data_IF_055993336877
#
_entry.id   IF_055993336877
#
_cell.length_a   1.000
_cell.length_b   1.000
_cell.length_c   1.000
_cell.angle_alpha   90.00
_cell.angle_beta   90.00
_cell.angle_gamma   90.00
#
_symmetry.space_group_name_H-M   'P 1'
#
loop_
_entity.id
_entity.type
_entity.pdbx_description
1 polymer ?
#
# COMPACT_ATOMS: atom_id res chain seq x y z
N UNK A 1 -5.08 0.55 -4.02
CA UNK A 1 -6.47 0.18 -2.92
C UNK A 1 -6.73 1.62 -2.40
N UNK A 2 -7.75 2.14 -2.36
CA UNK A 2 -8.09 2.95 -1.14
C UNK A 2 -9.14 2.82 -0.32
N UNK A 3 -9.44 3.71 0.62
CA UNK A 3 -9.71 3.69 1.93
C UNK A 3 -11.24 2.99 2.20
N UNK A 4 -12.07 3.09 1.58
CA UNK A 4 -13.28 2.49 1.28
C UNK A 4 -13.13 0.82 1.24
N UNK A 5 -12.26 0.95 0.15
CA UNK A 5 -11.68 -0.77 -0.17
C UNK A 5 -10.79 -1.26 1.26
N UNK A 6 -9.93 -0.67 1.98
CA UNK A 6 -9.51 -1.23 3.14
C UNK A 6 -10.14 -1.25 4.47
N UNK A 7 -11.26 -0.05 4.23
CA UNK A 7 -12.18 -0.29 5.53
C UNK A 7 -12.90 -1.38 5.57
N UNK A 8 -13.57 -1.59 4.29
CA UNK A 8 -14.63 -3.03 3.84
C UNK A 8 -13.81 -4.04 4.05
N UNK A 9 -12.54 -4.12 3.86
CA UNK A 9 -11.27 -5.65 3.90
C UNK A 9 -11.73 -5.57 5.68
N UNK A 10 -11.23 -4.11 6.60
CA UNK A 10 -11.11 -4.27 8.07
C UNK A 10 -12.68 -4.92 8.61
N UNK A 11 -13.63 -4.35 7.92
CA UNK A 11 -14.86 -4.92 8.42
C UNK A 11 -15.49 -6.42 8.35
N UNK A 12 -14.68 -6.68 7.46
CA UNK A 12 -15.07 -8.28 6.70
C UNK A 12 -14.16 -9.40 7.18
N UNK A 13 -12.87 -9.07 7.73
CA UNK A 13 -11.85 -9.56 8.76
C UNK A 13 -12.03 -9.56 9.96
N UNK A 14 -12.65 -8.59 10.41
CA UNK A 14 -12.60 -8.29 11.81
C UNK A 14 -13.94 -8.11 12.44
N UNK A 15 -15.00 -8.66 11.91
CA UNK A 15 -16.34 -8.18 12.30
C UNK A 15 -16.87 -8.44 13.72
N UNK A 16 -15.91 -8.67 14.61
CA UNK A 16 -16.65 -8.90 16.04
C UNK A 16 -15.69 -7.56 16.25
N UNK A 17 -15.21 -6.43 15.75
CA UNK A 17 -14.37 -5.40 16.17
C UNK A 17 -14.54 -4.45 15.40
N UNK A 18 -16.03 -3.75 15.31
CA UNK A 18 -16.14 -2.45 14.28
C UNK A 18 -15.28 -1.56 14.04
N UNK A 19 -14.82 -1.25 13.28
CA UNK A 19 -13.65 0.16 12.97
C UNK A 19 -14.73 1.14 12.73
N UNK A 20 -14.02 2.12 13.24
CA UNK A 20 -14.82 3.24 13.16
C UNK A 20 -13.73 3.65 11.49
N UNK A 21 -14.45 4.81 10.89
CA UNK A 21 -13.94 5.51 9.90
C UNK A 21 -12.87 6.03 10.03
N UNK A 22 -12.68 6.93 11.12
CA UNK A 22 -11.53 7.27 11.65
C UNK A 22 -10.27 6.25 11.93
N UNK A 23 -10.62 5.33 12.47
CA UNK A 23 -9.27 4.28 12.50
C UNK A 23 -8.42 3.32 11.61
N UNK A 24 -9.96 3.24 10.84
CA UNK A 24 -9.57 2.94 9.32
C UNK A 24 -8.50 3.64 8.22
N UNK A 25 -9.28 5.25 8.29
CA UNK A 25 -8.33 6.43 7.89
C UNK A 25 -6.66 6.52 8.47
N UNK A 26 -6.79 6.36 9.27
CA UNK A 26 -5.55 6.18 10.62
C UNK A 26 -4.42 5.04 10.00
N UNK A 27 -5.18 3.85 10.22
CA UNK A 27 -4.79 2.91 9.73
C UNK A 27 -3.85 2.59 8.16
N UNK A 28 -5.11 3.12 7.39
CA UNK A 28 -4.59 3.71 6.01
C UNK A 28 -3.41 4.02 5.45
N UNK A 29 -3.48 5.82 6.17
CA UNK A 29 -2.29 6.52 6.05
C UNK A 29 -0.93 6.26 6.51
N UNK A 30 -1.22 5.38 7.44
CA UNK A 30 0.88 4.89 8.44
C UNK A 30 0.74 4.00 7.61
N UNK A 31 -0.11 2.86 7.24
CA UNK A 31 0.31 1.61 5.93
C UNK A 31 0.65 2.12 4.97
N UNK A 32 0.06 3.36 4.66
CA UNK A 32 0.82 3.82 3.44
C UNK A 32 2.01 4.49 3.08
N UNK A 33 1.98 5.49 4.11
CA UNK A 33 3.43 6.27 4.37
C UNK A 33 4.58 5.21 4.59
N UNK A 34 4.63 3.77 5.60
CA UNK A 34 5.69 2.72 5.58
C UNK A 34 6.17 2.23 4.26
N UNK A 35 5.26 1.59 4.03
CA UNK A 35 4.98 1.46 2.30
C UNK A 35 5.76 2.19 1.40
N UNK A 36 5.12 3.38 1.33
CA UNK A 36 6.01 4.61 0.43
C UNK A 36 7.71 4.53 0.81
N UNK A 37 7.74 4.19 2.03
CA UNK A 37 9.38 4.48 2.90
C UNK A 37 10.07 3.35 2.50
N UNK A 38 9.26 2.24 2.56
CA UNK A 38 9.88 0.82 2.13
C UNK A 38 10.53 0.57 0.45
N UNK A 39 9.61 1.38 -0.39
CA UNK A 39 9.90 1.49 -1.61
C UNK A 39 10.86 2.10 -2.08
N UNK A 40 10.89 3.37 -1.12
CA UNK A 40 12.26 4.52 -1.35
C UNK A 40 13.53 3.91 -0.85
N UNK A 41 13.20 2.90 0.39
CA UNK A 41 14.97 2.26 0.93
C UNK A 41 15.34 1.39 -0.08
N UNK A 42 13.77 0.82 -0.61
CA UNK A 42 14.64 -0.53 -1.60
C UNK A 42 15.42 0.18 -2.92
N UNK A 43 14.56 1.16 -2.89
CA UNK A 43 15.33 1.84 -4.60
C UNK A 43 16.65 2.49 -4.15
N UNK A 44 16.55 2.77 -3.07
CA UNK A 44 18.24 3.59 -2.69
C UNK A 44 19.09 2.13 -2.48
N UNK A 45 18.70 1.50 -2.04
CA UNK A 45 19.76 0.08 -1.03
C UNK A 45 19.42 -1.04 -2.68
N UNK A 46 18.31 -1.32 -3.18
CA UNK A 46 18.91 -2.22 -4.36
C UNK A 46 18.49 -3.68 -3.60
N UNK A 47 17.83 -3.90 -2.42
CA UNK A 47 18.07 -4.39 -1.33
C UNK A 47 17.18 -5.83 -2.65
N UNK A 48 15.50 -5.85 -2.81
CA UNK A 48 14.65 -6.50 -3.34
C UNK A 48 15.48 -6.10 -5.31
N UNK A 49 15.37 -6.90 -6.07
CA UNK A 49 15.25 -6.86 -7.61
C UNK A 49 13.94 -6.53 -8.16
N UNK A 50 13.70 -4.95 -7.93
CA UNK A 50 12.29 -4.74 -8.90
C UNK A 50 12.89 -4.66 -10.04
N UNK A 51 12.15 -5.89 -11.04
CA UNK A 51 12.19 -5.84 -11.84
C UNK A 51 11.38 -4.20 -12.74
N UNK A 52 12.18 -3.64 -13.42
CA UNK A 52 11.82 -2.41 -13.56
C UNK A 52 10.70 -2.90 -15.07
N UNK A 53 9.68 -2.44 -14.84
CA UNK A 53 8.49 -2.54 -16.04
C UNK A 53 9.00 -1.59 -16.98
N UNK A 54 9.25 -1.91 -17.97
CA UNK A 54 9.88 -1.71 -18.88
C UNK A 54 9.48 -0.49 -19.46
N UNK A 55 10.13 1.17 -19.84
CA UNK A 55 9.77 2.13 -20.30
C UNK A 55 10.75 1.56 -21.80
N UNK A 56 10.74 0.31 -22.59
CA UNK A 56 10.98 0.23 -23.89
C UNK A 56 9.73 0.15 -24.46
N UNK A 57 8.48 0.37 -24.48
CA UNK A 57 7.55 0.06 -25.83
C UNK A 57 7.57 1.49 -26.30
N UNK A 58 8.60 1.71 -26.42
CA UNK A 58 8.69 2.89 -27.52
C UNK A 58 9.46 2.92 -28.62
N UNK A 59 8.69 2.19 -30.14
CA UNK A 59 9.19 2.00 -31.48
C UNK A 59 10.30 0.63 -31.81
N UNK A 60 9.14 -0.39 -31.98
CA UNK A 60 9.58 -0.99 -33.25
C UNK A 60 7.94 -1.27 -33.99
#
# INVERSE_FOLDING_TARGET
>A
MDLDSFAKTLETHCPEHPVSRQDAADGFHNLSGFMSLLIRVNEREQIIPTKQIGLDDENQ
#
